data_IF_156988866240
#
_entry.id   IF_156988866240
#
_cell.length_a   1.000
_cell.length_b   1.000
_cell.length_c   1.000
_cell.angle_alpha   90.00
_cell.angle_beta   90.00
_cell.angle_gamma   90.00
#
_symmetry.space_group_name_H-M   'P 1'
#
loop_
_entity.id
_entity.type
_entity.pdbx_description
1 polymer ?
#
# COMPACT_ATOMS: atom_id res chain seq x y z
N UNK A 1 6.16 3.30 -9.53
CA UNK A 1 5.38 3.23 -8.28
C UNK A 1 4.02 3.31 -7.62
N UNK A 2 3.58 2.57 -7.07
CA UNK A 2 2.32 3.56 -6.63
C UNK A 2 2.17 4.09 -5.41
N UNK A 3 1.51 4.94 -4.78
CA UNK A 3 1.12 5.63 -3.72
C UNK A 3 -0.10 5.43 -3.23
N UNK A 4 -0.71 5.53 -1.97
CA UNK A 4 -1.64 5.60 -1.79
C UNK A 4 -2.17 6.79 -1.80
N UNK A 5 -3.64 6.54 -2.32
CA UNK A 5 -4.62 7.68 -2.94
C UNK A 5 -4.80 8.89 -2.03
N UNK A 6 -4.33 9.88 -2.40
CA UNK A 6 -4.09 11.21 -1.74
C UNK A 6 -5.77 11.54 -0.59
N UNK A 7 -5.84 11.86 0.72
CA UNK A 7 -6.69 12.51 1.22
C UNK A 7 -7.80 13.77 0.29
N UNK A 8 -7.31 14.18 -0.58
CA UNK A 8 -7.53 15.07 -1.66
C UNK A 8 -8.44 14.32 -2.47
N UNK A 9 -8.16 12.90 -2.57
CA UNK A 9 -9.54 12.46 -3.76
C UNK A 9 -11.05 12.63 -3.49
N UNK A 10 -11.46 13.45 -3.77
CA UNK A 10 -13.31 14.01 -3.92
C UNK A 10 -13.92 11.79 -3.27
N UNK A 11 -14.03 12.35 -1.95
CA UNK A 11 -14.90 10.91 -1.84
C UNK A 11 -16.75 11.21 -2.12
N UNK A 12 -17.06 12.55 -2.21
CA UNK A 12 -18.41 13.02 -2.49
C UNK A 12 -18.64 12.96 -3.60
N UNK A 13 -18.59 12.23 -4.56
CA UNK A 13 -18.96 12.47 -6.00
C UNK A 13 -20.64 12.65 -5.81
N UNK A 14 -21.19 13.65 -6.34
CA UNK A 14 -22.73 13.78 -7.06
C UNK A 14 -22.74 13.09 -8.25
N UNK A 15 -22.44 11.67 -7.99
CA UNK A 15 -22.41 11.15 -9.26
C UNK A 15 -23.89 9.85 -9.29
N UNK A 16 -24.11 8.63 -10.57
CA UNK A 16 -24.83 7.52 -10.37
C UNK A 16 -24.13 7.04 -9.21
N UNK A 17 -24.70 6.26 -8.74
CA UNK A 17 -23.99 4.66 -7.65
C UNK A 17 -22.76 4.44 -8.40
N UNK A 18 -22.88 3.93 -9.61
CA UNK A 18 -21.90 2.96 -10.50
C UNK A 18 -21.12 3.74 -10.90
N UNK A 19 -21.08 5.03 -11.42
CA UNK A 19 -19.80 5.45 -11.10
C UNK A 19 -18.58 6.06 -10.24
N UNK A 20 -19.80 6.26 -9.38
CA UNK A 20 -18.77 6.15 -7.92
C UNK A 20 -18.15 4.18 -7.49
N UNK A 21 -18.25 3.53 -7.32
CA UNK A 21 -18.46 2.19 -7.44
C UNK A 21 -17.31 1.97 -8.48
N UNK A 22 -17.40 2.55 -9.76
CA UNK A 22 -16.19 1.94 -10.78
C UNK A 22 -15.21 3.00 -10.27
N UNK A 23 -15.20 4.43 -9.98
CA UNK A 23 -14.23 5.30 -9.28
C UNK A 23 -13.37 4.25 -8.46
N UNK A 24 -14.20 4.23 -7.23
CA UNK A 24 -13.58 3.51 -5.48
C UNK A 24 -12.65 2.41 -6.16
N UNK A 25 -13.37 1.60 -7.41
CA UNK A 25 -12.49 -0.16 -7.19
C UNK A 25 -11.44 0.31 -8.62
N UNK A 26 -11.07 1.59 -8.60
CA UNK A 26 -9.90 1.75 -9.71
C UNK A 26 -9.30 2.75 -9.20
N UNK A 27 -9.48 4.02 -8.13
CA UNK A 27 -8.21 4.48 -7.81
C UNK A 27 -8.16 4.04 -5.71
N UNK A 28 -7.59 3.18 -6.25
CA UNK A 28 -7.15 2.17 -5.43
C UNK A 28 -5.35 1.63 -4.94
N UNK A 29 -4.82 1.61 -4.44
CA UNK A 29 -3.42 1.00 -4.51
C UNK A 29 -3.37 -0.04 -4.95
N UNK A 30 -3.83 -1.07 -5.11
CA UNK A 30 -4.31 -2.65 -5.52
C UNK A 30 -4.67 -2.47 -6.99
N UNK A 31 -5.15 -1.65 -7.38
CA UNK A 31 -5.57 -1.63 -9.24
C UNK A 31 -4.37 -0.94 -9.57
N UNK A 32 -3.90 0.09 -8.57
CA UNK A 32 -2.43 0.62 -9.40
C UNK A 32 -1.94 -0.29 -9.91
N UNK A 33 -1.42 -0.80 -8.53
CA UNK A 33 -0.15 -2.45 -8.76
C UNK A 33 -0.67 -3.18 -9.88
N UNK A 34 -1.97 -3.76 -10.25
CA UNK A 34 -2.61 -4.46 -10.93
C UNK A 34 -2.14 -3.95 -12.28
N UNK A 35 -2.64 -2.75 -12.66
CA UNK A 35 -2.28 -1.89 -13.39
C UNK A 35 -0.93 -1.98 -14.20
N UNK A 36 0.18 -1.61 -13.45
CA UNK A 36 1.41 -1.19 -13.79
C UNK A 36 2.76 -2.45 -13.60
N UNK A 37 2.00 -3.12 -12.55
CA UNK A 37 3.10 -4.34 -12.10
C UNK A 37 4.02 -5.24 -13.24
N UNK A 38 3.71 -5.31 -14.42
CA UNK A 38 4.44 -5.53 -15.61
C UNK A 38 5.21 -4.56 -16.03
N UNK A 39 5.37 -3.55 -15.92
CA UNK A 39 5.95 -2.48 -16.65
C UNK A 39 7.47 -2.45 -15.84
N UNK A 40 8.41 -2.03 -17.07
CA UNK A 40 9.72 -2.29 -16.49
C UNK A 40 9.90 -1.25 -15.36
N UNK A 41 11.35 -1.70 -14.47
CA UNK A 41 10.98 -0.43 -13.40
C UNK A 41 9.81 -0.30 -12.18
N UNK A 42 8.78 -1.07 -12.25
CA UNK A 42 7.78 -0.77 -11.47
C UNK A 42 8.13 -1.27 -10.30
N UNK A 43 8.65 -2.74 -10.05
CA UNK A 43 9.16 -3.34 -8.94
C UNK A 43 10.64 -2.21 -8.43
N UNK A 44 10.87 -2.22 -7.59
CA UNK A 44 12.28 -1.51 -7.03
C UNK A 44 12.53 -2.09 -6.29
N UNK A 45 14.14 -1.99 -5.52
CA UNK A 45 14.81 -3.25 -4.27
C UNK A 45 13.75 -2.64 -3.22
N UNK A 46 12.46 -2.54 -2.60
CA UNK A 46 11.40 -2.39 -1.81
C UNK A 46 10.89 -3.21 -1.97
N UNK A 47 10.14 -3.57 -0.65
CA UNK A 47 8.67 -4.42 -0.25
C UNK A 47 7.61 -3.41 -0.14
N UNK A 48 6.67 -3.79 -0.31
CA UNK A 48 5.50 -3.17 0.40
C UNK A 48 4.03 -4.18 0.95
N UNK A 49 3.58 -4.50 1.85
CA UNK A 49 2.90 -4.79 2.35
C UNK A 49 1.95 -4.12 2.67
N UNK A 50 0.62 -4.73 1.93
CA UNK A 50 -1.12 -4.13 2.28
C UNK A 50 -1.63 -5.23 2.93
N UNK A 51 -1.72 -4.27 4.35
CA UNK A 51 -1.77 -4.30 5.76
C UNK A 51 -3.73 -4.53 5.95
N UNK A 52 -4.22 -4.13 4.81
CA UNK A 52 -5.89 -4.13 4.77
C UNK A 52 -6.84 -2.87 5.73
N UNK A 53 -5.87 -2.07 5.96
CA UNK A 53 -6.58 -1.05 7.07
C UNK A 53 -5.51 0.24 6.43
N UNK A 54 -6.03 1.51 7.38
CA UNK A 54 -6.34 2.51 6.85
C UNK A 54 -4.78 3.40 7.95
N UNK A 55 -4.54 2.61 8.77
CA UNK A 55 -2.94 2.88 10.21
C UNK A 55 -2.04 1.84 10.01
N UNK A 56 -0.88 2.73 10.19
CA UNK A 56 0.31 1.84 9.72
C UNK A 56 0.55 1.05 11.13
N UNK A 57 1.11 0.08 10.99
CA UNK A 57 1.50 -0.93 11.54
C UNK A 57 1.96 -1.07 12.67
N UNK A 58 3.02 -0.06 12.83
CA UNK A 58 3.87 0.26 13.70
C UNK A 58 3.64 1.42 14.18
N UNK A 59 4.26 2.37 15.59
CA UNK A 59 4.16 3.43 15.94
C UNK A 59 5.38 4.32 15.46
N UNK A 60 5.83 5.20 15.40
CA UNK A 60 6.99 6.08 14.92
C UNK A 60 7.56 6.60 15.71
N UNK A 61 7.65 5.59 17.21
CA UNK A 61 8.40 5.77 18.45
C UNK A 61 8.51 4.23 18.65
N UNK A 62 9.51 4.13 19.66
CA UNK A 62 9.66 2.69 20.25
C UNK A 62 9.66 1.17 19.73
N UNK A 63 9.02 0.95 18.35
CA UNK A 63 9.21 0.22 17.94
C UNK A 63 10.43 -0.19 17.14
N UNK A 64 10.53 -1.90 17.43
CA UNK A 64 11.11 -2.52 16.14
C UNK A 64 10.94 -3.66 15.60
N UNK A 65 10.92 -3.45 14.03
CA UNK A 65 10.68 -4.37 13.21
C UNK A 65 11.90 -5.49 12.78
N UNK A 66 11.57 -7.07 12.83
CA UNK A 66 12.34 -7.83 12.18
C UNK A 66 12.01 -8.27 11.26
N UNK A 67 12.98 -8.66 10.12
CA UNK A 67 12.25 -9.43 9.45
C UNK A 67 13.36 -10.79 9.40
N UNK A 68 12.87 -11.47 9.78
CA UNK A 68 13.09 -13.28 10.57
C UNK A 68 12.94 -14.45 8.91
N UNK A 69 14.10 -15.24 8.26
CA UNK A 69 13.67 -16.54 7.57
C UNK A 69 12.77 -17.42 8.24
N UNK A 70 12.58 -18.18 7.54
CA UNK A 70 12.27 -19.70 8.02
C UNK A 70 12.29 -20.14 8.69
N UNK A 71 13.53 -20.22 9.23
CA UNK A 71 14.57 -20.58 9.91
C UNK A 71 14.47 -19.66 11.49
N UNK A 72 14.07 -18.80 11.57
CA UNK A 72 14.10 -17.52 12.58
C UNK A 72 15.07 -16.85 12.54
N UNK A 73 16.23 -16.94 11.61
CA UNK A 73 17.17 -16.03 11.53
C UNK A 73 17.12 -14.71 11.03
N UNK A 74 17.38 -13.82 11.66
CA UNK A 74 17.45 -12.06 11.52
C UNK A 74 17.89 -11.92 10.39
N UNK A 75 17.03 -11.81 9.13
CA UNK A 75 17.29 -11.30 7.43
C UNK A 75 17.85 -9.46 8.05
N UNK A 76 16.95 -8.62 8.26
CA UNK A 76 16.87 -7.17 8.79
C UNK A 76 16.57 -6.51 9.79
N UNK A 77 16.72 -5.61 9.94
CA UNK A 77 16.13 -4.94 11.09
C UNK A 77 15.66 -3.34 11.10
N UNK A 78 14.02 -2.52 12.01
CA UNK A 78 13.99 -1.16 11.76
C UNK A 78 13.76 -0.96 12.87
N UNK A 79 14.59 0.52 13.24
CA UNK A 79 13.62 0.86 15.10
C UNK A 79 12.73 2.22 14.61
N UNK A 80 11.81 2.56 14.90
CA UNK A 80 11.37 3.87 14.79
C UNK A 80 11.57 4.90 15.94
#
# INVERSE_FOLDING_TARGET
RCTAPSPKVPTNLVSDGNCQAHLFNRINYNQCVTDNKDRAGFFRNEWRIYLGRSSKLWRDKTELVELVDDAGRLIDSRRY
#
